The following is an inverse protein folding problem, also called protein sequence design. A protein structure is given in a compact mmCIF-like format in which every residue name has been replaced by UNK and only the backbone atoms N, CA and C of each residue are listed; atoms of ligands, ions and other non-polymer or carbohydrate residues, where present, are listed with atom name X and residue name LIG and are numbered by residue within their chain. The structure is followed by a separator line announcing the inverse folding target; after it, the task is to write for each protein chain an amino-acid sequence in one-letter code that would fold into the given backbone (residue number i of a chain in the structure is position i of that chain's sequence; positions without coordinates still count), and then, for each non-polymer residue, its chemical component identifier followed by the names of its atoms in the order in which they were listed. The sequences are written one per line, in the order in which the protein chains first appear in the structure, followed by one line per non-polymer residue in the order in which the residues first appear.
data_IF_725307281828
#
_entry.id   IF_725307281828
#
_cell.length_a   1.000
_cell.length_b   1.000
_cell.length_c   1.000
_cell.angle_alpha   90.00
_cell.angle_beta   90.00
_cell.angle_gamma   90.00
#
_symmetry.space_group_name_H-M   'P 1'
#
loop_
_entity.id
_entity.type
_entity.pdbx_description
1 polymer ?
#
# COMPACT_ATOMS: atom_id res chain seq x y z
N UNK A 1 -18.81 -14.81 -9.06
CA UNK A 1 -17.91 -13.59 -10.21
C UNK A 1 -18.38 -13.72 -11.40
N UNK A 2 -19.16 -14.33 -11.81
CA UNK A 2 -19.55 -13.82 -13.57
C UNK A 2 -20.51 -13.30 -13.61
N UNK A 3 -21.32 -12.58 -12.66
CA UNK A 3 -22.00 -11.54 -12.80
C UNK A 3 -21.28 -9.96 -12.14
N UNK A 4 -21.40 -8.69 -13.31
CA UNK A 4 -20.55 -7.67 -12.88
C UNK A 4 -21.83 -6.99 -11.91
N UNK A 5 -20.48 -6.98 -10.70
CA UNK A 5 -20.93 -5.93 -9.58
C UNK A 5 -21.34 -4.96 -9.93
N UNK A 6 -22.56 -3.85 -9.02
CA UNK A 6 -23.12 -2.53 -9.61
C UNK A 6 -21.54 -1.53 -9.93
N UNK A 7 -20.43 -1.75 -9.03
CA UNK A 7 -19.32 -0.96 -8.99
C UNK A 7 -18.50 -0.86 -10.43
N UNK A 8 -18.65 -2.61 -11.36
CA UNK A 8 -17.93 -2.63 -12.26
C UNK A 8 -18.82 -2.12 -13.35
N UNK A 9 -20.48 -1.87 -13.27
CA UNK A 9 -21.19 -1.67 -14.00
C UNK A 9 -21.09 -0.06 -14.18
N UNK A 10 -21.15 0.41 -13.17
CA UNK A 10 -20.56 2.24 -13.13
C UNK A 10 -19.20 2.29 -13.77
N UNK A 11 -18.28 1.64 -13.31
CA UNK A 11 -17.34 2.10 -14.16
C UNK A 11 -17.21 2.02 -15.84
N UNK A 12 -18.25 0.60 -16.13
CA UNK A 12 -17.87 0.51 -17.33
C UNK A 12 -18.96 2.18 -18.19
N UNK A 13 -20.16 2.62 -17.57
CA UNK A 13 -20.77 3.03 -18.04
C UNK A 13 -20.01 4.75 -17.54
N UNK A 14 -18.70 5.05 -17.31
CA UNK A 14 -18.17 6.23 -16.89
C UNK A 14 -17.01 5.87 -17.77
N UNK A 15 -16.75 4.84 -18.20
CA UNK A 15 -15.01 4.43 -18.71
C UNK A 15 -14.31 5.12 -20.14
N UNK A 16 -14.79 6.47 -19.83
CA UNK A 16 -14.15 7.13 -21.21
C UNK A 16 -12.78 7.48 -20.29
N UNK A 17 -11.62 7.35 -21.22
CA UNK A 17 -10.28 7.64 -20.92
C UNK A 17 -9.46 6.91 -20.46
N UNK A 18 -9.64 5.86 -20.17
CA UNK A 18 -8.68 5.03 -19.27
C UNK A 18 -7.35 4.72 -20.35
N UNK A 19 -6.27 5.29 -19.65
CA UNK A 19 -4.99 5.48 -20.36
C UNK A 19 -4.47 3.68 -19.95
N UNK A 20 -3.79 3.03 -21.27
CA UNK A 20 -3.44 1.97 -20.93
C UNK A 20 -1.55 2.27 -20.63
N UNK A 21 -0.97 1.26 -20.18
CA UNK A 21 0.61 1.07 -20.02
C UNK A 21 1.01 1.30 -21.37
N UNK A 22 2.08 2.01 -21.84
CA UNK A 22 3.27 2.09 -22.57
C UNK A 22 2.98 0.78 -23.58
N UNK A 23 3.04 -0.13 -22.93
CA UNK A 23 3.82 -1.65 -23.53
C UNK A 23 2.35 -1.91 -24.07
N UNK A 24 1.05 -2.30 -23.08
CA UNK A 24 0.23 -2.65 -23.71
C UNK A 24 -0.20 -2.01 -25.01
N UNK A 25 -0.26 -0.47 -24.86
CA UNK A 25 -0.67 0.11 -26.15
C UNK A 25 0.27 -0.09 -27.50
N UNK A 26 1.75 -0.36 -27.31
CA UNK A 26 2.63 -0.79 -28.32
C UNK A 26 1.86 -2.37 -28.93
N UNK A 27 1.77 -3.21 -28.03
CA UNK A 27 0.87 -3.99 -28.71
C UNK A 27 -0.02 -3.96 -29.35
N UNK A 28 -1.04 -2.95 -28.93
CA UNK A 28 -2.20 -3.20 -29.94
C UNK A 28 -1.94 -2.09 -31.10
N UNK A 29 -1.43 -0.99 -31.03
CA UNK A 29 -1.03 -0.03 -32.03
C UNK A 29 -0.09 -1.12 -33.25
N UNK A 30 1.19 -2.33 -32.81
CA UNK A 30 1.20 -2.71 -33.36
C UNK A 30 0.44 -4.16 -34.32
N UNK A 31 -0.06 -4.77 -33.26
CA UNK A 31 -1.47 -5.19 -34.38
C UNK A 31 -2.11 -5.05 -35.09
N UNK A 32 -2.76 -3.50 -34.94
CA UNK A 32 -4.04 -2.67 -35.54
C UNK A 32 -3.23 -2.64 -37.09
N UNK A 33 -1.98 -2.47 -36.86
CA UNK A 33 -0.86 -1.96 -38.23
C UNK A 33 -1.18 -2.99 -39.36
N UNK A 34 -0.34 -4.44 -38.55
CA UNK A 34 -0.18 -5.72 -39.22
C UNK A 34 -1.62 -6.21 -39.84
N UNK A 35 -2.79 -6.05 -39.49
CA UNK A 35 -3.97 -6.20 -39.88
C UNK A 35 -4.63 -5.30 -40.47
N UNK A 36 -4.18 -4.43 -41.22
CA UNK A 36 -4.43 -3.45 -42.22
C UNK A 36 -5.87 -2.22 -41.53
N UNK A 37 -5.82 -2.38 -40.08
CA UNK A 37 -7.15 -1.90 -39.70
C UNK A 37 -6.94 -0.20 -40.04
N UNK A 38 -7.60 0.31 -40.75
CA UNK A 38 -7.79 1.53 -41.48
C UNK A 38 -8.80 2.06 -40.53
N UNK A 39 -9.80 1.88 -39.81
CA UNK A 39 -10.69 2.78 -39.13
C UNK A 39 -10.10 3.65 -37.68
N UNK A 40 -10.87 4.57 -37.54
CA UNK A 40 -10.09 5.11 -36.81
C UNK A 40 -10.28 4.91 -35.45
N UNK A 41 -11.21 4.32 -35.27
CA UNK A 41 -11.54 3.21 -33.65
C UNK A 41 -11.88 1.34 -34.20
N UNK A 42 -11.24 0.66 -33.64
CA UNK A 42 -11.37 -0.44 -33.48
C UNK A 42 -11.96 -1.40 -32.64
N UNK A 43 -12.56 -2.39 -32.32
CA UNK A 43 -13.13 -3.48 -31.31
C UNK A 43 -12.49 -4.51 -30.93
N UNK A 44 -12.07 -4.71 -29.62
CA UNK A 44 -11.71 -6.26 -29.60
C UNK A 44 -13.10 -6.99 -28.31
N UNK A 45 -13.52 -7.86 -28.84
CA UNK A 45 -14.56 -8.35 -27.76
C UNK A 45 -13.57 -9.30 -26.97
N UNK A 46 -14.20 -9.36 -25.74
CA UNK A 46 -13.12 -9.85 -24.60
C UNK A 46 -14.22 -10.99 -24.03
N UNK A 47 -13.77 -12.34 -23.49
CA UNK A 47 -14.33 -13.77 -23.26
C UNK A 47 -13.95 -13.81 -21.87
N UNK A 48 -13.78 -13.68 -20.79
CA UNK A 48 -13.82 -14.42 -19.47
C UNK A 48 -12.15 -13.75 -19.37
N UNK A 49 -11.65 -13.04 -20.34
CA UNK A 49 -9.98 -12.36 -19.65
C UNK A 49 -9.54 -13.20 -21.09
N UNK A 50 -10.25 -13.94 -22.18
CA UNK A 50 -9.61 -14.42 -23.46
C UNK A 50 -10.32 -13.73 -24.77
N UNK A 51 -9.46 -13.72 -26.03
CA UNK A 51 -9.93 -13.11 -27.21
C UNK A 51 -10.24 -14.03 -28.60
N UNK A 52 -10.74 -13.57 -29.20
CA UNK A 52 -10.55 -14.75 -30.81
C UNK A 52 -9.23 -13.91 -31.10
N UNK A 53 -8.75 -12.93 -30.82
CA UNK A 53 -7.89 -12.14 -31.94
C UNK A 53 -6.12 -12.55 -31.43
N UNK A 54 -5.64 -13.52 -32.32
CA UNK A 54 -4.35 -14.46 -31.71
C UNK A 54 -2.71 -12.85 -31.65
N UNK A 55 -2.37 -12.96 -30.27
CA UNK A 55 -1.39 -11.83 -30.36
C UNK A 55 -2.29 -10.62 -29.33
N UNK A 56 -3.53 -10.52 -29.12
CA UNK A 56 -3.82 -9.69 -27.59
C UNK A 56 -4.65 -10.33 -26.64
N UNK A 57 -4.05 -11.97 -26.54
CA UNK A 57 -4.30 -12.73 -24.94
C UNK A 57 -4.10 -11.42 -24.21
N UNK A 58 -2.82 -10.86 -23.95
CA UNK A 58 -2.22 -10.27 -23.03
C UNK A 58 -3.16 -8.96 -22.79
N UNK A 59 -3.68 -8.41 -23.50
CA UNK A 59 -4.58 -7.18 -23.39
C UNK A 59 -5.80 -7.75 -23.09
N UNK A 60 -6.59 -8.87 -24.28
CA UNK A 60 -7.50 -9.34 -23.18
C UNK A 60 -7.21 -9.61 -22.34
N UNK A 61 -6.82 -10.00 -21.39
CA UNK A 61 -6.68 -10.64 -20.00
C UNK A 61 -5.96 -9.06 -18.79
N UNK A 62 -5.57 -8.23 -19.39
CA UNK A 62 -5.40 -7.27 -18.69
C UNK A 62 -6.58 -6.26 -18.08
N UNK A 63 -7.61 -6.64 -19.36
CA UNK A 63 -8.63 -5.61 -19.20
C UNK A 63 -9.67 -6.18 -18.62
N UNK A 64 -9.67 -7.58 -18.45
CA UNK A 64 -10.52 -8.55 -17.89
C UNK A 64 -9.80 -8.10 -16.07
N UNK A 65 -8.83 -8.51 -15.65
CA UNK A 65 -8.33 -7.83 -14.75
C UNK A 65 -9.03 -6.81 -14.00
N UNK A 66 -9.02 -5.77 -14.59
CA UNK A 66 -9.35 -4.41 -14.25
C UNK A 66 -10.86 -3.87 -14.15
N UNK A 67 -11.92 -5.07 -14.96
CA UNK A 67 -13.23 -4.47 -15.38
C UNK A 67 -13.50 -6.02 -15.61
N UNK A 68 -13.87 -7.20 -14.66
CA UNK A 68 -13.92 -8.41 -14.31
C UNK A 68 -15.49 -8.71 -14.71
N UNK A 69 -15.78 -8.50 -16.07
CA UNK A 69 -17.16 -9.42 -16.54
C UNK A 69 -17.08 -10.30 -17.79
N UNK A 70 -17.95 -11.19 -17.81
CA UNK A 70 -17.73 -12.22 -18.76
C UNK A 70 -17.98 -12.03 -19.97
N UNK A 71 -18.21 -10.65 -20.32
CA UNK A 71 -18.55 -10.05 -22.22
C UNK A 71 -17.95 -8.93 -22.44
N UNK A 72 -17.21 -8.56 -22.82
CA UNK A 72 -16.90 -6.79 -22.81
C UNK A 72 -16.77 -7.29 -24.42
N UNK A 73 -17.20 -6.03 -24.93
CA UNK A 73 -16.94 -4.96 -26.16
C UNK A 73 -15.57 -3.58 -25.87
N UNK A 74 -14.17 -3.71 -26.26
CA UNK A 74 -13.26 -2.47 -26.09
C UNK A 74 -12.91 -2.14 -27.22
N UNK A 75 -13.22 -1.15 -27.39
CA UNK A 75 -12.67 -0.03 -28.19
C UNK A 75 -11.54 0.94 -28.52
N UNK A 76 -11.00 1.36 -29.45
CA UNK A 76 -9.51 1.74 -28.94
C UNK A 76 -9.14 2.27 -30.03
N UNK A 77 -8.35 3.18 -30.18
CA UNK A 77 -8.42 4.29 -30.99
C UNK A 77 -6.91 3.51 -31.84
N UNK A 78 -6.83 4.22 -33.41
CA UNK A 78 -6.04 3.38 -34.39
C UNK A 78 -4.95 4.78 -34.57
N UNK A 79 -4.97 5.57 -33.91
CA UNK A 79 -3.70 6.73 -33.90
C UNK A 79 -3.04 6.38 -32.29
N UNK A 80 -2.49 7.02 -32.22
CA UNK A 80 -1.27 7.27 -31.32
C UNK A 80 -1.46 7.71 -29.75
N UNK A 81 -2.24 7.70 -29.81
CA UNK A 81 -3.70 8.27 -27.85
C UNK A 81 -3.42 6.61 -27.34
N UNK A 82 -3.11 6.67 -26.64
CA UNK A 82 -2.40 5.77 -24.89
C UNK A 82 -3.63 5.23 -24.54
N UNK A 83 -4.78 5.47 -25.34
CA UNK A 83 -6.84 6.07 -24.63
C UNK A 83 -7.65 4.89 -24.92
N UNK A 84 -8.27 3.78 -24.46
CA UNK A 84 -9.10 2.87 -24.64
C UNK A 84 -10.39 4.08 -24.95
N UNK A 85 -11.13 4.00 -26.17
CA UNK A 85 -12.14 4.66 -26.53
C UNK A 85 -12.95 4.64 -25.58
N UNK A 86 -13.74 3.09 -25.47
CA UNK A 86 -14.76 2.58 -24.84
C UNK A 86 -14.72 1.20 -24.09
N UNK A 87 -15.15 0.87 -23.13
CA UNK A 87 -15.61 -0.49 -22.64
C UNK A 87 -16.76 -0.59 -22.29
N UNK A 88 -17.83 -1.78 -22.98
CA UNK A 88 -18.96 -1.73 -23.22
C UNK A 88 -19.07 -3.11 -22.58
N UNK A 89 -19.86 -3.15 -22.06
CA UNK A 89 -20.82 -4.71 -21.50
C UNK A 89 -21.70 -5.35 -22.73
N UNK A 90 -21.18 -6.59 -23.64
CA UNK A 90 -22.16 -7.05 -24.26
C UNK A 90 -23.36 -8.38 -23.86
N UNK A 91 -24.31 -8.42 -24.24
CA UNK A 91 -25.52 -9.49 -24.12
C UNK A 91 -25.44 -10.86 -24.85
N UNK A 92 -25.50 -11.85 -24.24
CA UNK A 92 -25.09 -12.90 -24.86
C UNK A 92 -26.13 -13.29 -26.33
N UNK A 93 -26.96 -12.20 -26.09
CA UNK A 93 -28.45 -12.30 -27.50
C UNK A 93 -27.66 -11.55 -28.43
N UNK A 94 -26.37 -10.67 -28.13
CA UNK A 94 -26.09 -10.28 -29.72
C UNK A 94 -24.62 -10.93 -30.19
N UNK A 95 -24.73 -11.90 -29.45
CA UNK A 95 -23.80 -12.72 -30.64
C UNK A 95 -23.87 -14.01 -31.65
N UNK A 96 -23.17 -13.63 -32.14
CA UNK A 96 -23.49 -14.62 -33.51
C UNK A 96 -23.32 -16.19 -32.92
N UNK A 97 -23.58 -17.64 -33.88
CA UNK A 97 -23.68 -18.54 -33.06
C UNK A 97 -22.04 -19.19 -32.57
N UNK A 98 -21.11 -18.40 -33.64
CA UNK A 98 -19.47 -18.78 -33.86
C UNK A 98 -19.33 -17.96 -32.61
N UNK A 99 -19.76 -16.94 -31.93
CA UNK A 99 -19.44 -16.03 -30.82
C UNK A 99 -19.98 -16.79 -29.50
N UNK A 100 -21.16 -17.38 -29.31
CA UNK A 100 -21.25 -18.14 -28.49
C UNK A 100 -20.81 -19.35 -28.30
N UNK A 101 -20.02 -20.10 -29.34
CA UNK A 101 -19.26 -21.21 -28.90
C UNK A 101 -18.10 -20.68 -28.30
N UNK A 102 -17.84 -19.70 -28.97
CA UNK A 102 -15.93 -19.63 -28.43
C UNK A 102 -16.12 -18.37 -26.88
N UNK A 103 -17.90 -17.97 -26.40
CA UNK A 103 -18.07 -17.51 -25.40
C UNK A 103 -17.95 -19.10 -24.18
N UNK A 104 -18.98 -20.34 -24.91
CA UNK A 104 -18.75 -21.16 -24.09
C UNK A 104 -17.24 -22.10 -23.90
N UNK A 105 -16.58 -21.97 -24.35
CA UNK A 105 -15.33 -22.50 -24.35
C UNK A 105 -14.70 -21.57 -23.71
N UNK A 106 -14.45 -20.39 -23.76
CA UNK A 106 -13.98 -19.27 -22.76
C UNK A 106 -14.60 -19.46 -20.91
N UNK A 107 -15.71 -19.95 -21.03
CA UNK A 107 -16.48 -20.02 -19.86
C UNK A 107 -15.82 -21.35 -19.58
N UNK A 108 -15.52 -22.35 -20.35
CA UNK A 108 -15.17 -23.81 -19.29
C UNK A 108 -13.48 -23.46 -19.26
N UNK A 109 -12.78 -22.77 -19.92
CA UNK A 109 -11.59 -22.59 -19.48
C UNK A 109 -11.93 -21.45 -18.47
N UNK A 110 -12.01 -21.04 -18.52
CA UNK A 110 -12.32 -19.75 -17.13
C UNK A 110 -12.39 -20.88 -15.58
N UNK A 111 -13.40 -21.59 -15.95
CA UNK A 111 -14.11 -22.41 -14.86
C UNK A 111 -13.05 -23.66 -14.84
N UNK A 112 -12.44 -24.10 -16.04
CA UNK A 112 -11.41 -25.05 -15.63
C UNK A 112 -10.04 -23.95 -14.58
N UNK A 113 -9.87 -23.19 -14.93
CA UNK A 113 -8.70 -22.80 -14.22
C UNK A 113 -8.90 -22.25 -12.39
N UNK A 114 -9.98 -22.06 -12.84
CA UNK A 114 -10.79 -21.47 -10.95
C UNK A 114 -10.93 -23.21 -10.23
N UNK A 115 -11.13 -24.04 -10.75
CA UNK A 115 -11.44 -25.18 -10.03
C UNK A 115 -10.57 -26.62 -10.32
N UNK A 116 -9.14 -26.40 -11.35
CA UNK A 116 -8.28 -26.96 -11.54
C UNK A 116 -6.80 -26.70 -11.03
N UNK A 117 -7.25 -25.80 -9.88
CA UNK A 117 -5.91 -25.56 -9.05
C UNK A 117 -6.12 -25.58 -7.57
N UNK A 118 -6.24 -26.84 -6.34
CA UNK A 118 -5.71 -27.09 -5.52
C UNK A 118 -4.39 -27.33 -5.89
N UNK A 119 -3.65 -25.90 -5.85
CA UNK A 119 -1.91 -26.00 -5.79
C UNK A 119 -1.33 -26.88 -4.50
N UNK A 120 -2.61 -27.44 -4.00
CA UNK A 120 -2.20 -28.62 -2.17
C UNK A 120 -3.08 -29.44 -2.52
N UNK A 121 -2.87 -30.35 -2.48
CA UNK A 121 -3.67 -32.03 -1.80
C UNK A 121 -3.96 -32.42 -0.39
N UNK A 122 -3.94 -30.81 -0.32
CA UNK A 122 -3.99 -30.80 1.67
C UNK A 122 -5.25 -29.46 1.11
N UNK A 123 -6.35 -29.71 1.65
CA UNK A 123 -7.31 -28.44 1.27
C UNK A 123 -7.11 -27.34 2.93
N UNK A 124 -6.30 -26.21 2.16
CA UNK A 124 -6.33 -24.82 3.08
C UNK A 124 -7.86 -24.56 3.41
N UNK A 125 -7.80 -23.97 4.52
CA UNK A 125 -8.71 -23.60 4.95
C UNK A 125 -8.87 -21.93 4.17
N UNK A 126 -7.91 -20.81 3.21
CA UNK A 126 -7.75 -19.88 3.03
C UNK A 126 -6.54 -19.48 2.09
N UNK A 127 -6.39 -18.89 1.01
CA UNK A 127 -5.20 -18.62 0.35
C UNK A 127 -5.15 -17.08 0.59
N UNK A 128 -3.91 -16.99 0.81
CA UNK A 128 -2.91 -15.68 1.53
C UNK A 128 -2.43 -15.02 0.46
N UNK A 129 -2.20 -14.16 -0.36
CA UNK A 129 -1.02 -13.72 -0.95
C UNK A 129 -0.16 -12.48 0.14
N UNK A 130 1.03 -12.46 0.35
CA UNK A 130 1.61 -11.68 0.89
C UNK A 130 2.40 -10.98 -0.37
N UNK A 131 2.11 -9.83 -0.90
CA UNK A 131 2.99 -9.23 -1.35
C UNK A 131 4.45 -8.66 -1.25
N UNK A 132 5.74 -9.06 -1.76
CA UNK A 132 6.87 -7.98 -1.14
C UNK A 132 7.36 -7.77 -2.59
N UNK A 133 8.52 -6.93 -2.64
CA UNK A 133 9.57 -6.63 -3.54
C UNK A 133 10.96 -7.16 -3.49
N UNK A 134 11.56 -8.04 -4.42
CA UNK A 134 12.64 -8.84 -3.23
C UNK A 134 14.18 -7.29 -4.33
N UNK A 135 13.53 -6.46 -4.34
CA UNK A 135 14.37 -5.72 -5.22
C UNK A 135 14.70 -4.63 -4.19
N UNK A 136 13.52 -4.59 -2.97
CA UNK A 136 13.17 -3.38 -2.30
C UNK A 136 14.62 -3.40 -1.45
N UNK A 137 15.81 -1.80 -1.17
CA UNK A 137 16.82 -1.92 0.10
C UNK A 137 16.24 -1.96 1.61
N UNK A 138 15.17 -1.41 2.12
CA UNK A 138 14.94 -1.08 2.88
C UNK A 138 13.16 -2.08 3.20
N UNK A 139 13.12 -3.30 3.06
CA UNK A 139 11.65 -3.76 3.16
C UNK A 139 11.25 -3.85 4.64
N UNK A 140 9.65 -3.78 4.70
CA UNK A 140 9.20 -3.70 5.98
C UNK A 140 9.16 -5.44 6.45
N UNK A 141 9.64 -6.29 5.84
CA UNK A 141 10.01 -7.67 6.52
C UNK A 141 11.00 -7.84 5.54
N UNK A 142 12.61 -8.45 6.71
CA UNK A 142 13.31 -9.65 6.15
C UNK A 142 13.32 -10.84 5.56
N UNK A 143 13.73 -11.08 4.96
CA UNK A 143 13.80 -12.44 4.78
C UNK A 143 12.98 -13.73 5.50
N UNK A 144 13.88 -13.26 6.82
CA UNK A 144 13.60 -14.66 7.38
C UNK A 144 12.00 -14.35 8.42
N UNK A 145 11.60 -12.89 8.44
CA UNK A 145 10.21 -12.70 8.95
C UNK A 145 9.48 -13.05 8.03
N UNK A 146 9.38 -13.10 6.48
CA UNK A 146 8.58 -13.61 5.30
C UNK A 146 8.51 -15.06 5.40
N UNK A 147 9.86 -15.66 6.05
CA UNK A 147 9.53 -16.89 5.42
C UNK A 147 8.93 -17.59 7.01
N UNK A 148 9.17 -16.87 8.28
CA UNK A 148 8.00 -17.57 9.41
C UNK A 148 6.97 -17.25 9.48
N UNK A 149 6.14 -16.18 8.63
CA UNK A 149 4.61 -16.24 7.90
C UNK A 149 4.58 -17.40 7.15
N UNK A 150 4.99 -17.45 6.22
CA UNK A 150 5.14 -18.84 5.40
C UNK A 150 4.67 -20.38 6.52
N UNK A 151 5.64 -20.71 7.44
CA UNK A 151 5.74 -21.49 8.12
C UNK A 151 4.50 -21.41 9.06
N UNK A 152 4.32 -20.68 9.89
CA UNK A 152 3.43 -20.03 10.63
C UNK A 152 1.82 -20.04 10.12
N UNK A 153 1.51 -19.76 8.89
CA UNK A 153 0.27 -20.10 8.25
C UNK A 153 0.25 -21.29 7.69
N UNK A 154 0.91 -22.27 7.25
CA UNK A 154 1.14 -23.49 7.36
C UNK A 154 0.47 -24.20 8.42
N UNK A 155 0.99 -24.50 9.43
CA UNK A 155 0.65 -24.66 10.73
C UNK A 155 -0.72 -24.52 10.99
N UNK A 156 -1.20 -23.03 10.63
CA UNK A 156 -2.77 -22.53 11.08
C UNK A 156 -3.33 -23.03 9.78
N UNK A 157 -3.20 -24.14 8.91
CA UNK A 157 -3.87 -24.57 7.62
C UNK A 157 -4.13 -23.39 6.55
N UNK A 158 -3.18 -22.51 6.41
CA UNK A 158 -3.63 -21.60 5.34
C UNK A 158 -2.32 -21.52 4.75
N UNK A 159 -2.67 -21.64 3.03
CA UNK A 159 -2.43 -21.50 2.06
C UNK A 159 -1.88 -19.73 2.05
N UNK A 160 0.23 -19.86 2.64
CA UNK A 160 0.45 -18.46 1.93
C UNK A 160 1.09 -18.38 0.75
N UNK A 161 1.39 -17.75 0.12
CA UNK A 161 2.23 -17.58 -1.03
C UNK A 161 2.74 -15.85 -0.85
N UNK A 162 4.46 -16.07 -0.86
CA UNK A 162 4.80 -14.63 -1.61
C UNK A 162 4.86 -14.26 -2.89
N UNK A 163 4.21 -13.17 -3.51
CA UNK A 163 4.04 -12.86 -4.26
C UNK A 163 4.56 -11.39 -4.74
N UNK A 164 4.97 -11.07 -6.40
CA UNK A 164 5.68 -10.34 -6.74
C UNK A 164 4.80 -9.38 -7.74
N UNK A 165 5.08 -8.44 -8.08
CA UNK A 165 4.64 -7.74 -9.22
C UNK A 165 4.15 -8.63 -10.30
N UNK A 166 4.81 -9.38 -10.54
CA UNK A 166 4.69 -10.21 -11.75
C UNK A 166 3.22 -11.10 -11.86
N UNK A 167 2.78 -11.34 -10.57
CA UNK A 167 1.84 -12.60 -9.95
C UNK A 167 0.93 -11.45 -9.90
N UNK A 168 0.70 -9.92 -10.22
CA UNK A 168 -0.70 -9.30 -9.73
C UNK A 168 -1.73 -9.79 -10.38
N UNK A 169 -1.51 -10.27 -11.99
CA UNK A 169 -2.49 -10.84 -12.41
C UNK A 169 -3.61 -12.28 -11.83
N UNK A 170 -2.72 -12.79 -10.61
CA UNK A 170 -2.93 -13.81 -10.21
C UNK A 170 -4.22 -13.33 -8.69
N UNK A 171 -4.18 -12.65 -8.20
CA UNK A 171 -4.31 -11.75 -6.83
C UNK A 171 -5.92 -12.38 -6.62
N UNK A 172 -6.54 -12.67 -7.71
CA UNK A 172 -8.22 -12.98 -7.55
C UNK A 172 -8.27 -14.54 -7.26
N UNK A 173 -6.88 -15.16 -6.70
CA UNK A 173 -7.05 -16.48 -6.44
C UNK A 173 -6.73 -16.63 -5.18
N UNK A 174 -6.48 -15.52 -4.43
CA UNK A 174 -6.29 -15.29 -3.18
C UNK A 174 -7.93 -14.52 -1.92
N UNK A 175 -7.73 -15.35 -0.98
CA UNK A 175 -8.86 -14.62 -0.22
C UNK A 175 -8.87 -13.63 0.29
N UNK A 176 -7.31 -13.12 0.76
CA UNK A 176 -6.83 -12.13 1.63
C UNK A 176 -5.50 -11.93 1.14
N UNK A 177 -5.07 -10.47 1.32
CA UNK A 177 -3.74 -10.02 0.79
C UNK A 177 -3.57 -9.21 1.94
N UNK A 178 -2.08 -9.68 1.85
CA UNK A 178 -0.63 -8.86 3.02
C UNK A 178 0.37 -8.30 2.57
N UNK A 179 0.48 -7.11 2.74
CA UNK A 179 1.69 -5.84 2.01
C UNK A 179 2.77 -6.05 2.88
N UNK A 180 3.61 -6.26 1.91
CA UNK A 180 5.09 -6.47 2.90
C UNK A 180 6.38 -5.54 2.17
N UNK A 181 5.78 -4.83 1.30
CA UNK A 181 6.66 -3.61 0.82
C UNK A 181 5.88 -2.44 1.10
N UNK A 182 7.15 -1.32 0.85
CA UNK A 182 6.87 -0.06 1.29
C UNK A 182 5.86 0.31 0.30
N UNK A 183 4.71 0.73 1.41
CA UNK A 183 3.27 1.44 0.41
C UNK A 183 3.90 3.13 0.51
N UNK A 184 3.26 3.75 -0.95
CA UNK A 184 2.95 5.09 -1.11
C UNK A 184 1.84 5.15 -2.16
N UNK A 185 1.07 6.07 -2.46
CA UNK A 185 0.03 6.38 -3.67
C UNK A 185 0.33 6.64 -4.65
N UNK A 186 1.47 6.89 -5.12
CA UNK A 186 1.98 6.78 -6.25
C UNK A 186 2.52 5.41 -6.64
N UNK A 187 2.61 4.23 -6.02
CA UNK A 187 3.14 3.10 -5.68
C UNK A 187 2.24 1.87 -5.91
N UNK A 188 2.79 1.10 -6.77
CA UNK A 188 1.56 -0.66 -7.23
C UNK A 188 0.90 -0.57 -5.72
N UNK A 189 1.72 -0.71 -4.22
CA UNK A 189 1.20 -1.27 -3.62
C UNK A 189 -0.26 -0.87 -2.50
N UNK A 190 -0.48 0.41 -3.33
CA UNK A 190 -1.82 1.14 -3.08
C UNK A 190 -2.74 0.49 -4.18
N UNK A 191 -2.15 0.71 -5.99
CA UNK A 191 -2.97 -0.08 -6.94
C UNK A 191 -3.78 -1.64 -6.58
N UNK A 192 -2.38 -2.60 -5.89
CA UNK A 192 -3.13 -4.00 -5.43
C UNK A 192 -3.74 -3.68 -4.52
N UNK A 193 -3.99 -2.99 -3.02
CA UNK A 193 -4.32 -2.63 -2.17
C UNK A 193 -5.65 -2.58 -2.66
N UNK A 194 -5.97 -1.36 -3.71
CA UNK A 194 -7.57 -1.07 -4.31
C UNK A 194 -8.07 -2.01 -4.80
N UNK A 195 -7.09 -2.91 -5.82
CA UNK A 195 -8.11 -3.76 -6.27
C UNK A 195 -8.70 -4.58 -5.57
N UNK A 196 -7.28 -5.56 -4.79
CA UNK A 196 -7.93 -6.82 -3.54
C UNK A 196 -9.24 -5.70 -2.41
N UNK A 197 -9.10 -4.58 -2.21
CA UNK A 197 -10.42 -4.25 -1.71
C UNK A 197 -11.62 -4.61 -2.70
N UNK A 198 -11.81 -3.64 -3.50
CA UNK A 198 -12.72 -4.21 -4.94
C UNK A 198 -13.14 -5.50 -5.11
N UNK A 199 -12.32 -6.08 -5.01
CA UNK A 199 -12.33 -7.66 -4.95
C UNK A 199 -12.93 -8.43 -3.83
N UNK A 200 -13.65 -7.66 -2.87
CA UNK A 200 -14.03 -7.99 -1.09
C UNK A 200 -12.52 -8.95 -1.07
N UNK A 201 -11.43 -8.82 -1.05
CA UNK A 201 -10.03 -9.54 -0.10
C UNK A 201 -10.73 -8.65 1.13
N UNK A 202 -9.78 -9.80 2.43
CA UNK A 202 -9.05 -9.12 3.82
C UNK A 202 -8.08 -8.29 2.89
N UNK A 203 -7.59 -7.10 3.38
CA UNK A 203 -6.44 -6.41 2.87
C UNK A 203 -5.98 -5.86 4.64
N UNK A 204 -4.59 -6.41 4.31
CA UNK A 204 -3.56 -5.31 5.16
C UNK A 204 -2.57 -5.18 4.18
N UNK A 205 -2.40 -3.76 4.17
CA UNK A 205 -2.76 -2.64 4.25
C UNK A 205 -3.76 -1.87 3.40
N UNK A 206 -5.02 -1.34 3.87
CA UNK A 206 -6.63 -1.21 3.41
C UNK A 206 -5.75 -0.43 2.88
N UNK A 207 -6.66 0.60 1.53
CA UNK A 207 -6.38 1.74 0.68
C UNK A 207 -6.59 3.18 1.37
N UNK A 208 -7.52 2.81 2.17
CA UNK A 208 -7.91 3.85 3.59
C UNK A 208 -6.67 4.41 4.23
N UNK A 209 -6.66 3.54 5.08
CA UNK A 209 -5.21 3.44 5.77
C UNK A 209 -3.87 4.22 5.03
N UNK A 210 -3.99 3.19 3.95
CA UNK A 210 -1.81 4.06 3.37
C UNK A 210 -2.47 4.94 3.37
N UNK A 211 -4.08 5.85 2.92
CA UNK A 211 -4.11 7.38 2.74
C UNK A 211 -3.84 7.94 4.03
N UNK A 212 -4.09 7.61 4.98
CA UNK A 212 -4.31 8.18 5.98
C UNK A 212 -3.35 8.12 6.66
N UNK A 213 -2.26 7.50 6.66
CA UNK A 213 -0.48 7.17 7.53
C UNK A 213 0.34 7.72 6.60
N UNK A 214 0.41 7.90 4.95
CA UNK A 214 1.23 8.19 4.12
C UNK A 214 0.91 10.20 4.04
N UNK A 215 0.34 10.22 4.16
CA UNK A 215 -0.21 11.93 3.83
C UNK A 215 0.15 12.63 5.60
N UNK A 216 1.40 13.24 6.00
CA UNK A 216 1.77 13.88 7.07
C UNK A 216 0.84 14.98 7.50
N UNK A 217 0.36 15.49 6.70
CA UNK A 217 -0.51 16.94 6.98
C UNK A 217 -2.38 16.22 7.46
N UNK A 218 -2.37 14.86 6.78
CA UNK A 218 -3.54 14.51 7.13
C UNK A 218 -3.48 14.28 8.17
N UNK A 219 -2.51 13.60 9.07
CA UNK A 219 -2.14 12.90 10.57
C UNK A 219 -2.13 13.72 11.50
N UNK A 220 -1.57 15.19 11.19
CA UNK A 220 -1.56 16.31 11.99
C UNK A 220 -2.62 16.91 12.12
N UNK A 221 -3.81 16.75 11.07
CA UNK A 221 -5.04 17.49 10.99
C UNK A 221 -6.00 16.83 12.10
N UNK A 222 -5.96 15.28 11.79
CA UNK A 222 -6.44 14.38 13.00
C UNK A 222 -5.90 14.25 14.31
N UNK A 223 -4.61 14.12 14.69
CA UNK A 223 -4.31 14.61 15.85
C UNK A 223 -5.10 15.90 16.70
N UNK A 224 -4.64 16.58 15.79
CA UNK A 224 -5.61 18.05 16.11
C UNK A 224 -6.92 18.42 16.69
N UNK A 225 -8.06 17.48 15.67
CA UNK A 225 -9.06 17.35 15.53
C UNK A 225 -9.34 16.67 17.12
N UNK A 226 -8.81 15.32 17.30
CA UNK A 226 -9.46 14.22 17.90
C UNK A 226 -8.11 14.37 19.57
N UNK A 227 -7.70 15.94 19.49
CA UNK A 227 -7.63 16.30 20.89
C UNK A 227 -5.84 15.47 21.27
N UNK A 228 -5.32 14.63 20.16
CA UNK A 228 -4.06 13.72 20.68
C UNK A 228 -2.62 14.51 20.83
N UNK A 229 -1.88 14.58 21.58
CA UNK A 229 -0.50 15.25 21.71
C UNK A 229 0.24 14.97 20.90
N UNK A 230 0.55 15.93 19.73
CA UNK A 230 1.79 15.93 18.67
C UNK A 230 2.55 17.42 18.80
N UNK A 231 3.59 16.79 17.86
CA UNK A 231 4.97 18.01 17.92
C UNK A 231 3.61 19.54 17.22
N UNK A 232 4.15 20.60 17.53
CA UNK A 232 3.38 21.95 17.10
C UNK A 232 3.70 22.03 15.93
N UNK A 233 2.89 21.90 15.10
CA UNK A 233 2.99 22.05 13.37
C UNK A 233 2.93 23.25 12.52
N UNK A 234 3.42 23.80 11.38
CA UNK A 234 3.07 24.87 10.68
C UNK A 234 2.83 24.56 9.09
N UNK A 235 2.30 24.10 8.02
CA UNK A 235 1.97 24.54 6.86
C UNK A 235 2.71 25.61 6.45
N UNK A 236 3.81 25.21 5.59
CA UNK A 236 4.31 26.60 4.67
C UNK A 236 4.23 26.11 2.94
N UNK A 237 3.41 27.18 2.39
CA UNK A 237 3.43 26.83 1.00
C UNK A 237 4.11 27.74 0.54
N UNK A 238 4.37 27.08 -0.72
CA UNK A 238 5.37 27.66 -1.72
C UNK A 238 4.93 29.26 -2.33
N UNK A 239 3.85 29.47 -2.48
CA UNK A 239 3.18 30.90 -2.78
C UNK A 239 3.54 31.43 -1.47
N UNK A 240 3.71 31.79 -0.40
CA UNK A 240 3.70 32.50 1.05
C UNK A 240 5.41 33.10 1.50
N UNK A 241 5.19 33.98 1.73
CA UNK A 241 6.61 34.57 2.74
C UNK A 241 6.55 33.62 3.57
N UNK A 242 7.27 32.75 3.74
CA UNK A 242 8.21 31.96 4.99
C UNK A 242 8.95 32.58 5.60
N UNK A 243 9.01 33.57 6.74
CA UNK A 243 10.09 33.83 6.95
C UNK A 243 10.28 33.25 8.66
N UNK A 244 11.78 33.36 8.54
CA UNK A 244 12.52 32.49 9.72
C UNK A 244 11.63 33.26 11.30
N UNK A 245 11.93 34.08 11.00
CA UNK A 245 11.36 34.88 12.43
C UNK A 245 10.03 34.06 12.57
N UNK A 246 8.59 34.49 11.82
CA UNK A 246 7.85 34.00 12.10
C UNK A 246 7.84 32.16 12.51
N UNK A 247 8.21 31.37 12.24
CA UNK A 247 8.39 30.24 12.14
C UNK A 247 8.86 29.89 13.77
N UNK A 248 9.95 30.45 14.22
CA UNK A 248 11.02 30.20 14.95
C UNK A 248 9.88 30.96 16.45
N UNK A 249 9.11 32.04 16.30
CA UNK A 249 7.94 32.80 17.24
C UNK A 249 6.93 31.17 17.58
N UNK A 250 6.68 30.57 16.31
CA UNK A 250 5.45 29.56 17.17
C UNK A 250 6.18 28.19 17.22
N UNK A 251 7.42 27.69 16.61
CA UNK A 251 7.62 26.66 16.89
C UNK A 251 8.94 26.51 17.56
N UNK A 252 9.62 27.36 17.56
CA UNK A 252 10.84 27.42 18.33
C UNK A 252 12.18 26.98 17.69
N UNK A 253 13.52 27.10 18.26
CA UNK A 253 14.32 26.38 17.69
C UNK A 253 15.15 25.20 18.43
N UNK A 254 15.24 24.59 17.51
CA UNK A 254 16.03 24.02 16.52
C UNK A 254 14.04 23.62 16.41
N UNK A 255 13.68 23.26 14.87
CA UNK A 255 12.24 22.95 13.93
C UNK A 255 12.97 22.00 12.86
N UNK A 256 12.33 21.39 12.58
CA UNK A 256 12.26 20.33 11.58
C UNK A 256 10.91 20.49 10.13
N UNK A 257 11.75 20.42 8.88
CA UNK A 257 11.09 20.32 7.71
C UNK A 257 10.72 19.42 6.97
N UNK A 258 9.49 19.29 7.16
CA UNK A 258 9.38 17.40 6.05
C UNK A 258 8.03 18.02 4.97
N UNK A 259 8.40 17.07 3.94
CA UNK A 259 7.82 17.35 2.78
C UNK A 259 6.92 16.20 2.96
N UNK A 260 5.15 16.13 2.82
CA UNK A 260 3.99 15.21 3.49
C UNK A 260 4.02 13.95 2.86
N UNK A 261 4.40 13.60 1.97
CA UNK A 261 4.40 11.94 1.49
C UNK A 261 5.89 11.55 1.62
N UNK A 262 6.65 12.14 2.42
CA UNK A 262 7.72 11.21 2.71
C UNK A 262 7.87 10.21 3.24
N UNK A 263 8.68 8.96 3.06
CA UNK A 263 9.18 7.71 3.79
C UNK A 263 10.08 7.40 4.47
N UNK A 264 10.57 6.90 5.14
CA UNK A 264 11.87 6.39 5.75
C UNK A 264 13.33 7.86 6.25
N UNK A 265 12.82 8.92 7.00
CA UNK A 265 13.37 10.06 7.22
C UNK A 265 14.02 10.71 5.77
N UNK A 266 13.50 10.43 4.85
CA UNK A 266 14.43 10.73 3.47
C UNK A 266 13.39 12.41 3.61
N UNK A 267 14.07 13.66 3.19
CA UNK A 267 13.95 14.62 2.99
C UNK A 267 13.28 15.72 3.80
N UNK A 268 13.84 15.38 5.19
CA UNK A 268 13.44 15.50 6.92
C UNK A 268 15.18 16.65 6.82
N UNK A 269 14.79 18.12 7.14
CA UNK A 269 15.98 18.74 7.35
C UNK A 269 15.47 19.47 8.99
N UNK A 270 16.58 19.23 9.42
CA UNK A 270 16.59 20.25 11.18
C UNK A 270 17.36 22.00 10.97
N UNK A 271 16.20 22.56 11.56
CA UNK A 271 16.72 24.09 11.09
C UNK A 271 17.39 24.46 12.50
N UNK A 272 18.55 25.27 12.30
CA UNK A 272 19.00 25.84 13.21
C UNK A 272 19.08 27.46 13.43
N UNK A 273 19.31 27.80 12.00
CA UNK A 273 19.22 29.25 11.47
C UNK A 273 18.39 29.48 9.90
N UNK A 274 18.90 30.69 10.04
CA UNK A 274 18.24 31.35 8.94
C UNK A 274 18.46 30.94 7.52
N UNK A 275 20.13 30.51 7.12
CA UNK A 275 20.45 30.14 5.87
C UNK A 275 20.41 28.32 5.67
N UNK A 276 19.63 27.75 7.22
CA UNK A 276 19.51 26.73 6.79
C UNK A 276 17.91 26.32 6.55
N UNK A 277 17.22 27.06 6.62
CA UNK A 277 16.07 27.33 6.62
C UNK A 277 15.72 28.01 4.80
N UNK A 278 16.14 28.71 4.34
CA UNK A 278 16.33 29.16 3.16
C UNK A 278 16.83 28.13 2.42
N UNK A 279 18.00 27.31 2.11
CA UNK A 279 18.23 26.23 1.96
C UNK A 279 17.37 24.87 1.35
N UNK A 280 16.80 24.79 2.93
CA UNK A 280 15.92 23.69 2.93
C UNK A 280 14.62 23.80 1.56
N UNK A 281 14.39 25.61 2.26
CA UNK A 281 12.79 25.97 1.55
C UNK A 281 13.42 25.46 -0.23
N UNK A 282 14.62 25.97 -0.55
CA UNK A 282 14.70 25.94 -1.72
C UNK A 282 14.85 24.78 -2.61
N UNK A 283 14.94 23.57 -1.80
CA UNK A 283 14.80 22.26 -2.16
C UNK A 283 14.18 21.81 -2.29
N UNK A 284 13.44 21.81 -0.99
CA UNK A 284 11.98 20.94 -0.97
C UNK A 284 11.49 21.30 -1.92
N UNK A 285 10.73 22.86 -1.92
CA UNK A 285 10.11 23.00 -2.95
C UNK A 285 10.07 22.65 -4.03
N UNK A 286 11.15 22.16 -4.49
CA UNK A 286 11.34 21.49 -6.00
C UNK A 286 10.36 20.50 -5.65
N UNK A 287 10.35 19.37 -4.99
CA UNK A 287 9.75 18.13 -4.80
C UNK A 287 8.68 18.54 -4.03
N UNK A 288 7.71 19.37 -3.45
CA UNK A 288 6.34 19.63 -3.11
C UNK A 288 5.76 21.13 -2.65
N UNK A 289 4.82 21.44 -3.35
CA UNK A 289 3.95 22.81 -3.01
C UNK A 289 3.66 23.42 -1.77
N UNK A 290 3.89 22.05 -0.57
CA UNK A 290 3.55 22.19 0.41
C UNK A 290 4.47 21.24 1.70
N UNK A 291 5.33 21.95 2.53
CA UNK A 291 6.09 21.44 3.40
C UNK A 291 5.26 21.63 4.64
N UNK A 292 5.61 20.75 6.06
CA UNK A 292 5.49 20.57 7.38
C UNK A 292 6.72 20.74 8.10
N UNK A 293 6.63 22.05 8.86
CA UNK A 293 7.48 22.11 9.63
C UNK A 293 6.79 22.01 11.06
N UNK A 294 7.74 21.69 12.02
CA UNK A 294 7.25 21.13 12.66
C UNK A 294 8.08 21.34 13.73
N UNK A 295 7.53 21.43 15.33
CA UNK A 295 8.62 21.47 16.65
C UNK A 295 9.74 20.55 16.30
N UNK A 296 11.09 20.34 16.98
CA UNK A 296 11.72 19.54 17.44
C UNK A 296 12.00 18.94 19.08
N UNK A 297 11.12 17.86 18.95
CA UNK A 297 11.53 17.02 20.26
C UNK A 297 12.47 15.93 20.59
N UNK A 298 13.49 16.34 21.26
CA UNK A 298 14.85 15.80 21.36
C UNK A 298 14.19 14.56 22.39
N UNK A 299 14.58 13.19 21.99
CA UNK A 299 14.96 12.16 22.92
C UNK A 299 15.95 11.01 22.93
N UNK A 300 16.30 10.26 23.70
CA UNK A 300 17.22 9.20 23.21
C UNK A 300 16.93 7.90 22.63
N UNK A 301 15.44 7.68 22.38
CA UNK A 301 14.98 7.11 21.75
C UNK A 301 13.53 7.26 21.43
N UNK A 302 13.02 6.41 20.36
CA UNK A 302 11.19 6.73 19.51
C UNK A 302 10.72 5.24 20.32
N UNK A 303 9.74 5.01 21.07
CA UNK A 303 8.65 4.52 21.21
C UNK A 303 7.87 4.25 19.58
N UNK A 304 8.40 2.92 19.09
CA UNK A 304 7.45 2.00 17.87
C UNK A 304 6.31 1.02 18.87
N UNK A 305 5.39 1.30 18.95
CA UNK A 305 3.98 0.52 19.67
C UNK A 305 3.38 -0.32 18.20
N UNK A 306 3.45 -1.60 18.21
CA UNK A 306 2.78 -2.14 16.75
C UNK A 306 1.45 -2.26 17.62
N UNK A 307 0.22 -1.74 16.92
CA UNK A 307 -0.94 -2.54 17.23
C UNK A 307 -1.67 -2.54 16.32
N UNK A 308 -2.68 -4.13 16.54
CA UNK A 308 -3.37 -4.79 15.37
C UNK A 308 -4.64 -4.74 15.62
N UNK A 309 -5.62 -4.68 15.13
CA UNK A 309 -7.20 -4.40 15.33
C UNK A 309 -7.34 -3.99 16.62
N UNK A 310 -6.34 -2.54 17.06
CA UNK A 310 -6.86 -1.75 17.54
C UNK A 310 -6.12 -2.50 19.63
N UNK A 311 -5.40 -3.47 19.14
CA UNK A 311 -4.97 -3.94 20.18
C UNK A 311 -3.28 -4.16 19.89
N UNK A 312 -2.59 -4.04 20.83
CA UNK A 312 -1.07 -3.68 21.44
C UNK A 312 -0.33 -4.95 21.09
N UNK A 313 0.75 -4.85 19.89
CA UNK A 313 0.99 -6.35 19.65
C UNK A 313 2.54 -6.83 19.79
N UNK A 314 3.40 -5.35 19.37
CA UNK A 314 5.05 -5.19 20.19
C UNK A 314 5.27 -4.32 20.12
N UNK A 315 5.79 -3.92 20.98
CA UNK A 315 6.69 -2.57 21.30
C UNK A 315 8.24 -2.17 21.10
N UNK A 316 8.99 -1.57 21.27
CA UNK A 316 10.36 -1.49 20.67
C UNK A 316 10.97 -0.06 20.97
N UNK A 317 11.90 -0.12 21.60
CA UNK A 317 12.74 1.14 21.41
C UNK A 317 13.26 1.62 20.08
N UNK A 318 13.40 2.67 19.40
CA UNK A 318 14.14 2.80 18.77
C UNK A 318 14.87 3.75 18.55
N UNK A 319 16.35 3.55 18.92
CA UNK A 319 17.57 4.55 19.69
C UNK A 319 17.97 5.37 18.33
N UNK A 320 18.39 6.71 18.95
CA UNK A 320 19.15 7.93 17.59
C UNK A 320 20.48 7.13 17.15
N UNK A 321 20.90 6.92 16.36
CA UNK A 321 21.90 6.81 15.34
C UNK A 321 22.85 7.82 16.17
N UNK A 322 24.35 7.04 16.54
CA UNK A 322 25.66 7.48 17.47
C UNK A 322 25.61 8.98 17.04
N UNK A 323 25.74 10.21 17.66
CA UNK A 323 25.83 11.41 17.31
C UNK A 323 25.02 12.20 16.06
N UNK A 324 24.00 11.38 15.57
CA UNK A 324 22.76 11.86 15.23
C UNK A 324 21.13 12.20 15.87
N UNK A 325 20.50 13.00 15.19
CA UNK A 325 19.09 13.10 15.75
C UNK A 325 18.05 12.45 14.98
N UNK A 326 18.14 11.66 14.33
CA UNK A 326 17.31 10.40 13.70
C UNK A 326 17.59 9.17 14.13
N UNK A 327 16.55 8.09 14.03
CA UNK A 327 17.24 6.50 14.08
C UNK A 327 17.93 6.27 12.67
N UNK A 328 18.15 7.24 11.62
CA UNK A 328 18.57 6.56 10.26
C UNK A 328 19.60 7.75 10.37
N UNK A 329 21.42 7.12 9.85
CA UNK A 329 21.61 8.24 9.68
C UNK A 329 22.38 7.99 7.95
N UNK A 330 21.40 8.79 7.21
CA UNK A 330 21.62 8.48 5.56
C UNK A 330 22.93 9.23 5.05
N UNK A 331 23.56 9.89 5.78
CA UNK A 331 25.01 10.12 5.29
C UNK A 331 26.04 8.72 5.73
N UNK A 332 25.62 8.19 6.09
CA UNK A 332 26.45 7.04 6.78
C UNK A 332 26.02 6.22 6.24
N UNK A 333 27.54 5.01 5.95
CA UNK A 333 26.73 3.75 5.43
C UNK A 333 27.71 2.29 6.18
N UNK A 334 26.58 1.28 6.36
CA UNK A 334 27.26 -0.37 7.27
C UNK A 334 26.59 0.13 8.54
N UNK A 335 27.67 -0.03 9.62
CA UNK A 335 27.83 -0.07 10.63
C UNK A 335 27.76 1.73 11.23
N UNK A 336 26.63 1.75 11.96
CA UNK A 336 26.38 3.20 12.66
C UNK A 336 25.43 4.02 11.38
N UNK A 337 25.06 4.07 10.75
CA UNK A 337 23.92 3.93 9.34
C UNK A 337 22.80 3.99 10.45
N UNK A 338 22.39 3.28 11.25
CA UNK A 338 21.15 3.04 12.53
C UNK A 338 21.35 3.39 13.54
N UNK A 339 20.33 3.19 14.45
CA UNK A 339 20.70 3.44 15.83
C UNK A 339 20.22 1.72 16.54
N UNK A 340 20.33 1.68 17.71
CA UNK A 340 20.15 0.34 18.46
C UNK A 340 18.76 0.45 18.71
N UNK A 341 18.07 -0.82 18.28
CA UNK A 341 16.57 -1.10 19.40
C UNK A 341 16.60 -2.07 20.45
N UNK A 342 15.96 -1.44 21.11
CA UNK A 342 15.44 -2.81 22.03
C UNK A 342 13.73 -3.32 22.42
N UNK A 343 13.68 -4.60 21.87
CA UNK A 343 12.20 -4.85 22.16
C UNK A 343 11.96 -4.93 23.56
N UNK A 344 11.19 -4.29 24.05
CA UNK A 344 10.11 -4.54 25.16
C UNK A 344 8.73 -5.62 25.37
N UNK A 345 8.79 -5.94 26.38
CA UNK A 345 7.41 -6.73 26.81
C UNK A 345 6.26 -5.18 26.98
N UNK A 346 4.93 -5.42 26.55
CA UNK A 346 3.57 -4.48 26.44
C UNK A 346 3.50 -3.98 27.55
N UNK A 347 3.78 -4.60 28.73
CA UNK A 347 3.32 -4.35 30.02
C UNK A 347 4.37 -3.95 30.86
N UNK A 348 5.55 -3.68 29.78
CA UNK A 348 6.32 -2.43 30.70
C UNK A 348 6.80 -1.50 29.81
N UNK A 349 5.80 -1.15 28.78
CA UNK A 349 5.60 -0.03 28.40
C UNK A 349 4.48 0.96 28.83
N UNK A 350 4.55 2.58 28.99
CA UNK A 350 3.88 3.04 29.96
C UNK A 350 2.77 3.24 29.52
N UNK A 351 1.68 3.31 30.53
CA UNK A 351 0.21 3.24 30.10
C UNK A 351 -0.39 4.46 28.83
N UNK A 352 0.25 5.69 29.37
CA UNK A 352 -0.03 7.10 28.61
C UNK A 352 0.25 6.73 27.19
N UNK A 353 1.79 5.84 26.67
CA UNK A 353 2.17 5.35 25.45
C UNK A 353 1.29 4.61 24.54
N UNK A 354 1.02 3.60 25.32
CA UNK A 354 -0.45 2.78 24.96
C UNK A 354 -1.47 3.25 24.69
N UNK A 355 -2.26 4.05 25.54
CA UNK A 355 -2.99 4.39 25.25
C UNK A 355 -3.03 5.35 24.05
N UNK A 356 -1.73 6.22 23.96
CA UNK A 356 -1.89 7.20 22.85
C UNK A 356 -1.68 6.48 21.67
N UNK A 357 -0.80 5.50 21.16
CA UNK A 357 -1.23 4.88 20.52
C UNK A 357 -2.46 3.91 20.08
N UNK A 358 -3.23 3.44 20.80
CA UNK A 358 -4.51 2.99 20.65
C UNK A 358 -5.97 3.85 20.28
N UNK A 359 -5.41 4.90 20.97
CA UNK A 359 -6.40 6.22 20.59
C UNK A 359 -6.11 6.77 19.20
N UNK A 360 -4.94 6.72 18.70
CA UNK A 360 -4.83 6.93 17.12
C UNK A 360 -5.08 6.64 16.04
N UNK A 361 -4.98 5.08 16.13
CA UNK A 361 -5.02 3.57 15.40
C UNK A 361 -6.50 3.90 15.11
N UNK A 362 -6.95 4.05 16.41
CA UNK A 362 -8.76 3.61 16.38
C UNK A 362 -9.28 4.98 15.59
N UNK A 363 -8.92 5.39 15.02
CA UNK A 363 -9.50 6.87 14.34
C UNK A 363 -8.70 6.94 12.67
N UNK A 364 -7.56 5.91 12.26
CA UNK A 364 -6.95 5.16 11.15
C UNK A 364 -8.27 4.02 10.71
N UNK A 365 -7.93 3.14 11.67
CA UNK A 365 -9.01 2.09 11.10
C UNK A 365 -8.51 0.62 11.68
N UNK A 366 -9.07 -0.67 11.22
CA UNK A 366 -8.27 -1.71 12.16
C UNK A 366 -7.12 -2.52 11.86
N UNK A 367 -6.11 -2.21 11.13
CA UNK A 367 -5.03 -2.84 10.06
C UNK A 367 -4.13 -3.33 11.46
N UNK A 368 -2.75 -3.38 10.60
CA UNK A 368 -1.84 -3.43 12.00
C UNK A 368 -0.99 -1.95 11.30
N UNK A 369 -0.53 -1.33 12.20
CA UNK A 369 0.04 -0.09 12.78
C UNK A 369 1.29 0.08 13.30
N UNK A 370 2.14 1.09 13.25
CA UNK A 370 3.33 1.14 14.21
C UNK A 370 3.37 2.66 14.34
N UNK A 371 3.12 2.79 15.18
CA UNK A 371 3.03 4.31 16.33
C UNK A 371 4.00 4.37 16.75
N UNK A 372 4.77 5.95 16.36
CA UNK A 372 6.01 6.40 16.59
C UNK A 372 5.83 7.43 17.93
N UNK A 373 6.09 7.39 19.19
CA UNK A 373 6.28 8.14 19.87
C UNK A 373 7.14 8.60 21.12
N UNK A 374 7.25 9.79 21.40
CA UNK A 374 7.87 10.40 22.31
C UNK A 374 7.47 10.65 23.68
N UNK A 375 8.12 10.25 24.81
CA UNK A 375 7.58 10.02 25.78
C UNK A 375 8.40 11.47 26.40
N UNK A 376 8.21 12.53 27.01
CA UNK A 376 8.71 13.76 27.79
C UNK A 376 7.74 14.22 28.83
N UNK A 377 8.54 13.84 30.41
CA UNK A 377 7.61 14.19 31.47
C UNK A 377 6.23 13.69 31.67
N UNK A 378 6.37 12.40 31.21
CA UNK A 378 4.88 11.64 31.06
C UNK A 378 3.96 11.77 30.07
N UNK A 379 4.11 12.89 29.29
CA UNK A 379 3.27 13.21 27.88
C UNK A 379 4.17 12.80 27.13
N UNK A 380 2.85 11.49 26.45
CA UNK A 380 3.20 10.77 25.29
C UNK A 380 2.71 11.71 23.94
N UNK A 381 3.58 11.70 23.26
CA UNK A 381 3.97 13.25 22.00
C UNK A 381 3.18 11.52 20.67
N UNK A 382 2.60 12.01 19.74
CA UNK A 382 2.74 11.43 18.61
C UNK A 382 3.13 11.93 17.37
N UNK A 383 4.37 11.06 17.03
CA UNK A 383 4.94 11.69 15.77
C UNK A 383 4.70 10.95 14.34
N UNK A 384 4.29 10.19 14.45
CA UNK A 384 3.61 9.47 13.40
C UNK A 384 3.07 8.05 13.54
N UNK A 385 2.52 7.78 12.22
CA UNK A 385 1.87 6.44 12.26
C UNK A 385 2.35 5.66 11.31
N UNK A 386 2.80 4.58 10.91
CA UNK A 386 3.00 3.92 9.77
C UNK A 386 1.76 3.00 9.74
N UNK A 387 1.52 2.90 8.16
CA UNK A 387 0.05 1.62 7.82
C UNK A 387 1.17 0.94 7.78
N UNK A 388 2.27 0.38 7.24
CA UNK A 388 3.32 -1.26 6.87
C UNK A 388 4.20 -1.16 7.70
N UNK A 389 4.49 -1.05 9.13
CA UNK A 389 5.43 -1.28 9.86
C UNK A 389 5.95 -2.33 9.52
N UNK A 390 7.60 -1.94 10.11
CA UNK A 390 8.75 -3.40 10.01
C UNK A 390 8.27 -4.12 11.06
N UNK A 391 8.29 -5.79 10.81
CA UNK A 391 8.24 -6.78 11.44
C UNK A 391 9.55 -7.66 10.83
N UNK A 392 10.80 -7.39 11.49
CA UNK A 392 11.84 -7.91 10.91
C UNK A 392 12.06 -9.08 12.61
N UNK A 393 12.38 -10.44 12.13
CA UNK A 393 12.64 -11.49 12.81
C UNK A 393 13.81 -10.92 13.72
N UNK A 394 13.54 -10.97 14.77
CA UNK A 394 14.92 -11.29 15.91
C UNK A 394 14.71 -9.58 16.26
N UNK A 395 13.84 -8.43 15.50
CA UNK A 395 13.78 -7.48 16.09
C UNK A 395 12.09 -7.06 17.26
N UNK A 396 11.00 -7.46 16.14
CA UNK A 396 9.91 -7.12 16.49
C UNK A 396 9.32 -8.24 16.63
N UNK A 397 9.97 -9.05 16.79
CA UNK A 397 9.15 -10.45 17.10
C UNK A 397 10.05 -11.50 18.38
N UNK A 398 11.59 -10.42 18.79
CA UNK A 398 11.93 -10.75 20.14
C UNK A 398 11.46 -11.17 20.81
N UNK A 399 10.12 -10.91 21.62
CA UNK A 399 9.51 -11.17 22.37
C UNK A 399 8.59 -12.40 22.39
N UNK A 400 8.03 -11.79 21.07
CA UNK A 400 6.50 -12.75 21.45
C UNK A 400 7.02 -14.00 20.42
N UNK A 401 8.11 -14.25 19.73
CA UNK A 401 8.49 -15.02 18.65
C UNK A 401 7.78 -15.46 17.91
N UNK A 402 7.04 -16.67 17.64
CA UNK A 402 6.19 -17.10 16.76
C UNK A 402 4.58 -16.75 17.10
N UNK A 403 4.58 -16.52 17.57
CA UNK A 403 3.23 -15.34 18.65
C UNK A 403 2.87 -14.81 17.68
N UNK A 404 3.96 -13.52 17.36
CA UNK A 404 3.54 -12.42 16.67
C UNK A 404 3.12 -12.81 15.27
N UNK A 405 4.13 -13.65 14.78
CA UNK A 405 3.32 -14.33 13.30
C UNK A 405 2.20 -14.79 13.08
N UNK A 406 1.26 -15.52 14.37
CA UNK A 406 0.54 -16.19 14.70
C UNK A 406 -1.01 -15.38 14.75
N UNK A 407 -0.36 -14.05 15.66
CA UNK A 407 -1.59 -13.23 15.81
C UNK A 407 -1.60 -12.06 14.58
N UNK A 408 -0.95 -11.86 13.66
CA UNK A 408 -1.49 -11.27 12.17
C UNK A 408 -2.15 -12.21 11.32
N UNK A 409 -1.72 -13.39 11.38
CA UNK A 409 -2.52 -14.34 10.66
C UNK A 409 -4.02 -14.54 11.14
N UNK A 410 -3.80 -14.91 12.39
CA UNK A 410 -5.26 -15.03 12.77
C UNK A 410 -5.99 -13.84 12.47
N UNK A 411 -5.64 -12.16 12.30
CA UNK A 411 -6.54 -11.81 12.04
C UNK A 411 -7.20 -11.89 10.98
N UNK A 412 -6.37 -12.46 9.53
CA UNK A 412 -6.64 -12.65 8.76
C UNK A 412 -8.24 -14.19 8.73
N UNK A 413 -7.51 -14.89 9.29
CA UNK A 413 -8.74 -16.04 9.52
C UNK A 413 -10.05 -15.29 10.48
N UNK A 414 -10.05 -14.82 11.42
CA UNK A 414 -11.16 -14.11 11.82
C UNK A 414 -12.06 -13.12 10.63
N UNK A 415 -10.97 -12.04 9.97
CA UNK A 415 -11.89 -11.45 8.90
C UNK A 415 -12.26 -12.04 8.17
N UNK A 416 -11.92 -13.27 7.72
CA UNK A 416 -12.45 -14.32 6.50
C UNK A 416 -13.70 -14.82 7.01
N UNK A 417 -13.70 -15.65 8.97
CA UNK A 417 -14.76 -16.27 8.93
C UNK A 417 -15.99 -15.23 9.18
N UNK A 418 -15.67 -13.82 9.70
CA UNK A 418 -16.81 -13.34 9.52
C UNK A 418 -17.64 -12.83 8.20
N UNK A 419 -16.54 -13.28 7.46
CA UNK A 419 -17.15 -12.65 6.02
C UNK A 419 -18.19 -13.69 5.36
N UNK A 420 -17.89 -15.17 5.92
CA UNK A 420 -18.48 -16.40 5.17
C UNK A 420 -19.25 -17.06 6.32
#
# INVERSE_FOLDING_TARGET
KIIPNVQTLNRLESGVGVRMDNVLHKICYQWAQKNDIADEIWYLDIYFGTCKEKGLEKIARYIFDHYPCPLLRVGFYNKSRNQIESIQFRSLIQLTDEEQDFFAEALNRFNQKVWRSPRSPKSFRYNLAIFYNPEEELPPSNKKALNKFLEIAKKMNIHAELITEEDITRLMEFDALFIRSTTALNHITYHISQRAKQADMVVIDDPVSIIRCTNKVYLNELLLKEKILAPKSLLLFKSNKNTFSSIVAQLGLPFIIKIPDGSFSFDIKKITNNNELSEALALLFTKSAILLAQEFIPTEFDWRIGILDNEPLFACKYFMAKDHWQIYNHAKRGKGSCGAYETIPIYQVPKNVLKAAIKVTSCIGNGLYGVDIKLINDKAIVIEVNDNPSIDHEVEDAILGDELYYRILNYFSKALEYKY
#
